data_IF_112127138676
#
_entry.id   IF_112127138676
#
_cell.length_a   1.000
_cell.length_b   1.000
_cell.length_c   1.000
_cell.angle_alpha   90.00
_cell.angle_beta   90.00
_cell.angle_gamma   90.00
#
_symmetry.space_group_name_H-M   'P 1'
#
loop_
_entity.id
_entity.type
_entity.pdbx_description
1 polymer ?
#
# COMPACT_ATOMS: atom_id res chain seq x y z
N UNK A 1 19.47 32.35 14.04
CA UNK A 1 18.44 31.24 12.95
C UNK A 1 17.76 31.90 14.04
N UNK A 2 15.92 30.67 13.21
CA UNK A 2 15.44 31.09 14.05
C UNK A 2 14.59 29.64 15.35
N UNK A 3 14.43 30.65 16.55
CA UNK A 3 15.08 29.47 17.63
C UNK A 3 13.76 28.65 17.82
N UNK A 4 14.42 27.33 18.22
CA UNK A 4 13.32 26.31 18.86
C UNK A 4 12.32 26.65 19.35
N UNK A 5 11.13 26.30 18.95
CA UNK A 5 10.18 26.34 20.20
C UNK A 5 8.64 26.76 19.15
N UNK A 6 7.52 27.25 19.53
CA UNK A 6 6.36 27.18 19.33
C UNK A 6 6.36 28.02 17.63
N UNK A 7 7.29 28.86 17.98
CA UNK A 7 7.14 29.84 16.45
C UNK A 7 7.69 28.88 15.15
N UNK A 8 8.78 27.66 15.61
CA UNK A 8 8.83 26.38 14.43
C UNK A 8 7.28 26.27 13.72
N UNK A 9 6.86 25.48 15.03
CA UNK A 9 5.40 25.22 14.68
C UNK A 9 4.17 25.75 13.58
N UNK A 10 4.54 27.31 14.33
CA UNK A 10 3.52 28.28 13.42
C UNK A 10 3.93 27.91 11.39
N UNK A 11 5.24 28.07 11.51
CA UNK A 11 5.67 28.28 10.43
C UNK A 11 5.68 26.35 9.92
N UNK A 12 5.44 26.19 10.48
CA UNK A 12 5.13 24.33 9.36
C UNK A 12 3.44 24.21 9.00
N UNK A 13 2.63 25.01 9.54
CA UNK A 13 1.26 25.30 10.04
C UNK A 13 1.27 26.39 8.85
N UNK A 14 1.95 26.94 7.95
CA UNK A 14 1.52 28.20 7.13
C UNK A 14 1.76 29.22 7.42
N UNK A 15 1.62 29.89 8.76
CA UNK A 15 1.63 31.04 9.32
C UNK A 15 2.81 31.57 9.47
N UNK A 16 3.28 33.38 8.94
CA UNK A 16 4.36 33.80 9.16
C UNK A 16 4.40 34.47 10.70
N UNK A 17 5.58 34.57 11.48
CA UNK A 17 6.14 34.64 12.56
C UNK A 17 6.48 35.97 12.44
N UNK A 18 6.29 36.98 13.23
CA UNK A 18 7.34 38.11 13.53
C UNK A 18 8.24 37.42 15.17
N UNK A 19 9.67 37.85 14.76
CA UNK A 19 10.63 37.42 16.05
C UNK A 19 10.53 38.23 16.62
N UNK A 20 11.31 38.10 17.60
CA UNK A 20 11.52 39.00 19.09
C UNK A 20 12.26 40.52 18.37
N UNK A 21 13.51 39.94 17.47
CA UNK A 21 14.38 40.93 16.57
C UNK A 21 13.79 41.84 15.48
N UNK A 22 12.03 41.86 15.11
CA UNK A 22 11.26 42.17 13.94
C UNK A 22 11.73 41.77 13.15
N UNK A 23 12.44 40.84 12.89
CA UNK A 23 12.09 40.38 10.97
C UNK A 23 11.07 39.62 11.07
N UNK A 24 10.02 39.22 10.34
CA UNK A 24 9.04 38.39 9.67
C UNK A 24 9.40 37.89 9.10
N UNK A 25 9.46 36.31 9.27
CA UNK A 25 9.74 34.92 8.71
C UNK A 25 8.38 34.28 7.52
N UNK A 26 8.87 34.27 6.58
CA UNK A 26 7.23 33.46 6.19
C UNK A 26 7.39 31.62 5.94
N UNK A 27 6.53 31.09 6.30
CA UNK A 27 6.94 29.63 5.52
C UNK A 27 7.71 29.32 4.59
N UNK A 28 7.68 29.98 3.68
CA UNK A 28 8.07 29.91 1.94
C UNK A 28 9.75 29.70 1.87
N UNK A 29 10.33 30.63 3.18
CA UNK A 29 12.05 31.25 3.67
C UNK A 29 12.40 29.97 4.07
N UNK A 30 11.58 29.19 4.93
CA UNK A 30 12.13 27.54 5.89
C UNK A 30 11.93 26.53 5.17
N UNK A 31 10.70 26.19 4.78
CA UNK A 31 10.48 25.35 4.16
C UNK A 31 10.54 24.73 2.86
N UNK A 32 10.94 23.52 2.81
CA UNK A 32 10.96 22.77 1.39
C UNK A 32 9.61 22.75 0.60
N UNK A 33 9.66 22.04 -0.64
CA UNK A 33 8.68 21.93 -1.09
C UNK A 33 7.60 20.65 -0.25
N UNK A 34 6.42 20.47 -0.28
CA UNK A 34 5.65 19.52 0.22
C UNK A 34 5.74 18.32 -0.13
N UNK A 35 5.71 17.38 0.66
CA UNK A 35 6.30 15.88 0.87
C UNK A 35 5.41 15.09 1.13
N UNK A 36 4.77 14.62 0.00
CA UNK A 36 3.46 13.61 0.38
C UNK A 36 3.82 12.30 1.28
N UNK A 37 3.35 11.90 1.96
CA UNK A 37 3.66 10.69 2.70
C UNK A 37 3.27 9.42 2.05
N UNK A 38 3.51 7.98 2.95
CA UNK A 38 3.47 6.95 2.26
C UNK A 38 1.82 6.34 2.06
N UNK A 39 1.46 6.18 1.06
CA UNK A 39 0.25 5.96 0.66
C UNK A 39 -0.07 4.43 0.45
N UNK A 40 -0.97 3.65 1.41
CA UNK A 40 -1.49 1.99 1.45
C UNK A 40 -3.23 2.69 1.24
N UNK A 41 -3.32 1.63 -0.04
CA UNK A 41 -4.41 1.13 -0.32
C UNK A 41 -4.90 -0.33 0.12
N UNK A 42 -5.93 -0.51 0.90
CA UNK A 42 -6.56 -1.63 1.45
C UNK A 42 -7.64 -1.79 0.37
N UNK A 43 -7.86 -2.99 0.10
CA UNK A 43 -9.62 -3.12 -0.29
C UNK A 43 -9.48 -4.89 0.14
N UNK A 44 -11.05 -4.58 0.70
CA UNK A 44 -11.34 -5.88 1.21
C UNK A 44 -11.95 -6.54 -0.07
N UNK A 45 -12.99 -7.62 0.18
CA UNK A 45 -13.67 -8.17 -0.82
C UNK A 45 -14.08 -7.12 -1.77
N UNK A 46 -14.20 -7.36 -3.13
CA UNK A 46 -14.43 -6.68 -4.23
C UNK A 46 -14.85 -7.83 -5.87
N UNK A 47 -16.26 -7.61 -5.83
CA UNK A 47 -16.86 -8.39 -7.20
C UNK A 47 -16.28 -7.19 -8.26
N UNK A 48 -15.77 -6.44 -8.42
CA UNK A 48 -15.42 -5.63 -9.43
C UNK A 48 -14.15 -4.05 -8.96
N UNK A 49 -13.57 -3.91 -9.78
CA UNK A 49 -12.55 -2.78 -9.89
C UNK A 49 -12.78 -1.96 -10.61
N UNK A 50 -13.94 -1.22 -11.55
CA UNK A 50 -14.13 0.09 -12.40
C UNK A 50 -13.81 1.20 -11.04
N UNK A 51 -14.57 1.16 -9.77
CA UNK A 51 -14.51 2.55 -9.14
C UNK A 51 -13.28 2.40 -8.22
N UNK A 52 -12.00 1.35 -8.35
CA UNK A 52 -11.16 1.71 -7.32
C UNK A 52 -9.59 1.99 -7.83
N UNK A 53 -9.95 1.78 -9.29
CA UNK A 53 -8.82 3.30 -10.08
C UNK A 53 -8.19 4.17 -9.70
N UNK A 54 -9.15 5.15 -9.54
CA UNK A 54 -9.11 6.44 -8.89
C UNK A 54 -8.34 6.47 -7.48
N UNK A 55 -9.26 5.86 -6.24
CA UNK A 55 -8.72 5.82 -4.85
C UNK A 55 -7.44 4.56 -5.07
N UNK A 56 -6.95 4.07 -5.95
CA UNK A 56 -5.68 3.23 -5.91
C UNK A 56 -4.26 3.81 -6.40
N UNK A 57 -5.17 4.96 -7.23
CA UNK A 57 -4.17 5.92 -8.35
C UNK A 57 -2.82 6.74 -7.82
N UNK A 58 -1.22 5.90 -7.58
CA UNK A 58 -0.08 6.27 -7.38
C UNK A 58 -0.11 5.80 -6.04
N UNK A 59 -0.62 4.82 -5.44
CA UNK A 59 -0.30 4.29 -3.88
C UNK A 59 0.73 3.73 -3.66
N UNK A 60 1.52 3.77 -2.81
CA UNK A 60 2.68 2.86 -2.76
C UNK A 60 2.64 1.57 -2.40
N UNK A 61 1.73 1.28 -2.12
CA UNK A 61 0.76 -0.47 -2.11
C UNK A 61 -0.52 -0.26 -2.23
N UNK A 62 -1.22 -1.55 -2.75
CA UNK A 62 -2.35 -2.29 -3.05
C UNK A 62 -2.24 -3.83 -2.22
N UNK A 63 -3.41 -3.12 -1.47
CA UNK A 63 -3.37 -4.78 -0.38
C UNK A 63 -5.21 -4.89 -1.29
N UNK A 64 -5.44 -6.12 -1.84
CA UNK A 64 -6.56 -6.90 -2.60
C UNK A 64 -6.82 -8.19 -2.29
N UNK A 65 -8.22 -8.19 -2.13
CA UNK A 65 -8.33 -9.77 -2.64
C UNK A 65 -7.71 -10.26 -4.25
N UNK A 66 -8.14 -11.73 -4.30
CA UNK A 66 -7.66 -12.24 -5.45
C UNK A 66 -7.90 -13.86 -5.25
N UNK A 67 -9.59 -14.10 -4.70
CA UNK A 67 -10.35 -15.71 -4.35
C UNK A 67 -9.88 -16.49 -5.38
N UNK A 68 -9.94 -15.90 -6.48
CA UNK A 68 -10.20 -17.13 -7.81
C UNK A 68 -8.96 -16.54 -8.82
N UNK A 69 -8.70 -17.42 -9.77
CA UNK A 69 -7.68 -17.45 -10.77
C UNK A 69 -8.45 -16.99 -12.09
N UNK A 70 -7.79 -16.51 -13.64
CA UNK A 70 -9.13 -16.77 -14.25
C UNK A 70 -9.50 -17.60 -15.02
N UNK A 71 -9.18 -18.81 -14.63
CA UNK A 71 -10.22 -20.23 -15.01
C UNK A 71 -11.46 -20.03 -14.43
N UNK A 72 -11.30 -19.48 -13.23
CA UNK A 72 -13.11 -19.52 -12.51
C UNK A 72 -13.50 -18.08 -12.89
N UNK A 73 -13.61 -17.25 -13.67
CA UNK A 73 -13.77 -15.55 -13.01
C UNK A 73 -15.14 -16.22 -13.71
N UNK A 74 -16.03 -17.09 -14.20
CA UNK A 74 -17.45 -17.14 -13.95
C UNK A 74 -18.13 -17.28 -12.17
N UNK A 75 -17.07 -18.00 -11.73
CA UNK A 75 -17.16 -18.43 -10.34
C UNK A 75 -17.16 -17.44 -9.64
N UNK A 76 -16.08 -16.41 -9.74
CA UNK A 76 -16.09 -14.99 -9.09
C UNK A 76 -16.97 -14.15 -9.35
N UNK A 77 -17.31 -13.59 -10.62
CA UNK A 77 -18.65 -12.86 -10.89
C UNK A 77 -19.35 -13.33 -10.22
N UNK A 78 -19.80 -14.82 -10.15
CA UNK A 78 -21.38 -14.99 -9.33
C UNK A 78 -21.10 -15.12 -8.46
N UNK A 79 -19.97 -15.07 -7.12
CA UNK A 79 -19.87 -14.76 -5.91
C UNK A 79 -19.53 -13.39 -5.25
N UNK A 80 -19.36 -12.48 -5.99
CA UNK A 80 -18.61 -11.14 -6.10
C UNK A 80 -17.65 -11.24 -5.69
N UNK A 81 -16.31 -12.02 -6.00
CA UNK A 81 -15.00 -11.83 -6.07
C UNK A 81 -14.16 -11.43 -6.99
N UNK A 82 -12.82 -11.18 -6.67
CA UNK A 82 -11.54 -11.13 -7.59
C UNK A 82 -11.18 -12.03 -8.34
N UNK A 83 -10.56 -12.17 -9.40
CA UNK A 83 -9.58 -12.93 -10.22
C UNK A 83 -8.07 -12.06 -9.93
N UNK A 84 -6.95 -12.82 -9.16
CA UNK A 84 -5.60 -12.45 -9.31
C UNK A 84 -5.16 -11.48 -10.51
N UNK A 85 -5.41 -12.09 -11.76
CA UNK A 85 -5.85 -11.22 -12.98
C UNK A 85 -6.65 -9.75 -12.92
N UNK A 86 -7.89 -9.89 -12.39
CA UNK A 86 -8.05 -8.57 -12.53
C UNK A 86 -7.55 -7.37 -11.08
N UNK A 87 -7.29 -8.04 -10.11
CA UNK A 87 -6.42 -7.30 -9.53
C UNK A 87 -4.93 -6.73 -10.01
N UNK A 88 -4.43 -7.78 -10.61
CA UNK A 88 -3.26 -7.29 -11.12
C UNK A 88 -3.33 -5.77 -12.17
N UNK A 89 -4.78 -6.07 -13.10
CA UNK A 89 -4.83 -5.47 -14.06
C UNK A 89 -5.36 -3.75 -13.23
N UNK A 90 -5.91 -3.61 -12.50
CA UNK A 90 -6.01 -2.71 -11.25
C UNK A 90 -5.19 -1.83 -11.37
N UNK A 91 -3.86 -2.87 -10.21
CA UNK A 91 -2.42 -2.27 -9.75
C UNK A 91 -1.63 -1.67 -11.08
N UNK A 92 -2.13 -1.78 -12.31
CA UNK A 92 -1.45 -1.70 -13.12
C UNK A 92 -2.14 -0.66 -13.97
N UNK A 93 -3.23 -0.28 -14.23
CA UNK A 93 -3.67 0.79 -14.29
C UNK A 93 -3.64 1.94 -13.17
N UNK A 94 -4.15 1.40 -11.88
CA UNK A 94 -3.87 2.81 -11.10
C UNK A 94 -2.10 3.14 -10.89
N UNK A 95 -1.15 2.29 -11.60
CA UNK A 95 -0.12 2.69 -11.31
C UNK A 95 0.56 2.94 -9.69
N UNK A 96 -0.31 1.75 -8.95
CA UNK A 96 0.46 1.70 -8.03
C UNK A 96 1.40 1.20 -7.87
N UNK A 97 2.23 1.31 -6.70
CA UNK A 97 3.61 0.88 -6.90
C UNK A 97 4.14 -0.59 -6.48
N UNK A 98 3.28 -0.91 -5.81
CA UNK A 98 3.47 -2.62 -5.33
C UNK A 98 2.35 -3.37 -4.82
N UNK A 99 1.99 -4.59 -5.68
CA UNK A 99 0.33 -5.67 -5.43
C UNK A 99 1.04 -6.34 -4.23
N UNK A 100 0.08 -6.51 -3.46
CA UNK A 100 -0.40 -7.74 -2.41
C UNK A 100 -1.38 -8.17 -2.42
N UNK A 101 -1.39 -9.37 -2.51
CA UNK A 101 -2.88 -10.61 -3.10
C UNK A 101 -3.53 -10.62 -1.36
N UNK A 102 -4.37 -11.04 -1.25
CA UNK A 102 -4.56 -11.74 -0.36
C UNK A 102 -6.00 -11.98 -0.74
N UNK A 103 -6.35 -12.76 0.74
CA UNK A 103 -7.92 -13.64 0.35
C UNK A 103 -7.71 -14.52 -0.64
N UNK A 104 -6.81 -15.13 -0.32
CA UNK A 104 -6.90 -16.55 -1.80
C UNK A 104 -7.64 -17.59 -1.50
N UNK A 105 -8.17 -18.77 -2.40
CA UNK A 105 -9.08 -19.64 -2.16
C UNK A 105 -8.06 -20.90 -2.01
N UNK A 106 -8.16 -21.75 -1.00
CA UNK A 106 -7.28 -22.62 -1.05
C UNK A 106 -7.20 -24.10 -1.67
N UNK A 107 -8.23 -23.81 -3.00
CA UNK A 107 -7.66 -24.43 -4.31
C UNK A 107 -6.49 -23.79 -5.02
N UNK A 108 -5.98 -23.07 -4.80
CA UNK A 108 -4.58 -22.85 -5.31
C UNK A 108 -3.59 -22.41 -4.65
N UNK A 109 -2.16 -22.92 -4.93
CA UNK A 109 -0.90 -22.56 -4.67
C UNK A 109 -0.52 -21.15 -4.53
N UNK A 110 0.11 -20.53 -4.19
CA UNK A 110 1.08 -19.47 -4.07
C UNK A 110 1.38 -19.18 -5.59
N UNK A 111 2.03 -20.14 -6.04
CA UNK A 111 2.67 -20.43 -7.38
C UNK A 111 2.09 -20.15 -8.41
N UNK A 112 0.70 -20.58 -8.44
CA UNK A 112 0.05 -20.60 -9.59
C UNK A 112 -1.08 -19.00 -10.13
N UNK A 113 -1.36 -18.42 -8.44
CA UNK A 113 -1.69 -16.77 -8.46
C UNK A 113 -0.58 -15.67 -8.93
N UNK A 114 0.67 -16.16 -8.49
CA UNK A 114 1.87 -15.20 -9.06
C UNK A 114 1.89 -15.48 -10.55
N UNK A 115 1.77 -16.57 -10.92
CA UNK A 115 2.24 -16.84 -12.20
C UNK A 115 0.94 -16.08 -13.45
N UNK A 116 -0.13 -15.93 -12.76
CA UNK A 116 -1.25 -15.37 -13.45
C UNK A 116 -0.77 -13.37 -12.96
N UNK A 117 -0.90 -12.91 -11.78
CA UNK A 117 -0.69 -12.10 -11.85
C UNK A 117 0.53 -10.99 -12.46
N UNK A 118 1.59 -11.44 -11.85
CA UNK A 118 3.15 -11.30 -11.98
C UNK A 118 3.58 -10.94 -13.67
N UNK A 119 3.14 -11.28 -15.59
CA UNK A 119 3.18 -11.15 -15.71
C UNK A 119 2.19 -9.93 -16.37
N UNK A 120 1.45 -9.80 -15.45
CA UNK A 120 0.45 -8.30 -16.12
C UNK A 120 0.89 -7.13 -15.03
N UNK A 121 1.50 -7.25 -13.62
CA UNK A 121 2.26 -6.61 -12.90
C UNK A 121 3.25 -7.05 -12.07
N UNK A 122 4.38 -7.10 -12.35
CA UNK A 122 5.48 -7.59 -11.93
C UNK A 122 5.73 -7.28 -10.56
N UNK A 123 5.64 -6.43 -9.62
CA UNK A 123 5.58 -6.12 -8.25
C UNK A 123 4.61 -6.64 -7.45
N UNK A 124 4.30 -7.67 -7.67
CA UNK A 124 3.16 -8.28 -7.14
C UNK A 124 3.29 -9.24 -6.30
N UNK A 125 3.43 -9.43 -4.75
CA UNK A 125 3.42 -10.54 -3.69
C UNK A 125 2.18 -11.48 -3.19
N UNK A 126 2.21 -12.21 -2.90
CA UNK A 126 1.20 -12.71 -2.11
C UNK A 126 1.60 -12.83 -0.84
N UNK A 127 0.16 -12.51 0.31
CA UNK A 127 0.52 -12.08 1.66
C UNK A 127 0.34 -13.77 1.96
N UNK A 128 1.36 -13.93 3.11
CA UNK A 128 0.86 -15.22 4.20
C UNK A 128 0.24 -14.88 5.56
N UNK A 129 0.33 -15.72 6.06
CA UNK A 129 -0.46 -14.86 7.68
C UNK A 129 1.16 -15.03 8.60
N UNK A 130 0.94 -13.85 9.60
CA UNK A 130 2.45 -13.08 9.59
C UNK A 130 2.76 -12.47 9.58
N UNK A 131 3.01 -12.15 7.74
CA UNK A 131 3.99 -11.60 7.34
C UNK A 131 3.83 -9.59 7.69
N UNK A 132 4.73 -9.08 7.71
CA UNK A 132 5.05 -7.69 8.04
C UNK A 132 5.20 -6.88 6.47
N UNK A 133 4.49 -5.80 6.06
CA UNK A 133 4.94 -5.27 5.72
C UNK A 133 5.35 -3.52 6.05
N UNK A 134 6.09 -3.24 5.46
CA UNK A 134 6.55 -1.79 5.97
C UNK A 134 6.57 -1.14 4.28
N UNK A 135 5.55 -0.21 4.27
CA UNK A 135 5.28 0.66 3.39
C UNK A 135 6.12 1.99 3.24
N UNK A 136 7.24 1.87 2.27
CA UNK A 136 7.67 3.31 2.23
C UNK A 136 7.40 3.72 0.92
N UNK A 137 7.62 5.22 0.90
CA UNK A 137 7.35 6.14 -0.06
C UNK A 137 7.69 5.98 -1.55
N UNK A 138 7.39 5.92 -2.82
CA UNK A 138 8.07 5.74 -3.63
C UNK A 138 8.09 4.37 -4.22
N UNK A 139 7.65 3.34 -3.33
CA UNK A 139 7.64 2.00 -3.37
C UNK A 139 8.83 0.67 -2.95
N UNK A 140 9.35 1.64 -1.93
CA UNK A 140 10.76 0.90 -1.29
C UNK A 140 10.02 -0.45 -0.56
N UNK A 141 8.68 -0.70 -0.58
CA UNK A 141 8.33 -1.83 0.83
C UNK A 141 8.94 -2.82 0.65
N UNK A 142 9.28 -3.24 2.38
CA UNK A 142 10.03 -4.32 2.73
C UNK A 142 9.26 -5.44 3.47
N UNK A 143 9.21 -6.64 2.54
CA UNK A 143 7.95 -7.60 3.44
C UNK A 143 9.32 -8.13 4.43
N UNK A 144 8.70 -8.46 5.61
CA UNK A 144 9.95 -9.14 6.53
C UNK A 144 8.36 -10.66 7.19
N UNK A 145 9.67 -11.55 7.38
CA UNK A 145 8.73 -12.73 8.43
C UNK A 145 8.79 -12.36 10.01
N UNK A 146 7.98 -12.75 10.98
CA UNK A 146 8.56 -13.33 12.08
C UNK A 146 8.84 -14.70 11.99
N UNK A 147 10.70 -14.89 12.19
CA UNK A 147 10.41 -16.45 13.06
C UNK A 147 9.57 -16.97 14.00
N UNK A 148 8.63 -17.61 13.67
CA UNK A 148 8.20 -17.98 14.81
C UNK A 148 9.48 -18.95 15.64
N UNK A 149 8.53 -18.05 17.37
CA UNK A 149 9.82 -18.91 18.32
C UNK A 149 8.99 -20.77 18.30
N UNK A 150 9.59 -21.48 17.58
CA UNK A 150 9.59 -22.55 17.74
C UNK A 150 9.64 -23.18 18.83
N UNK A 151 9.57 -22.97 20.15
CA UNK A 151 9.87 -22.88 21.39
C UNK A 151 8.06 -23.45 22.12
N UNK A 152 6.81 -22.78 21.25
CA UNK A 152 5.73 -23.33 21.95
C UNK A 152 5.05 -24.68 21.66
N UNK A 153 5.68 -25.17 20.36
CA UNK A 153 5.17 -26.44 20.49
C UNK A 153 6.14 -27.72 20.39
N UNK A 154 6.52 -27.79 21.18
CA UNK A 154 7.30 -28.79 22.31
C UNK A 154 6.55 -29.04 23.82
N UNK A 155 5.47 -28.73 23.98
CA UNK A 155 4.71 -28.57 25.41
C UNK A 155 3.18 -28.71 25.11
N UNK A 156 2.81 -29.40 24.07
CA UNK A 156 1.81 -30.47 23.91
C UNK A 156 2.15 -31.76 23.58
#
# INVERSE_FOLDING_TARGET
>A
GIPAGPVRRLLVQGQSVTLEDGRVIHPDDVLGPEVRGARLVFVGDAGSTENLVEPAYEADALVIEATYCEEEAEMARKFGHLTAAQAARLAREAKVKQLILTHISRRYSVRQVLAEAQPIFPNTVVANDFDRFRILKGGQNVRTHQERDEEEEAQE
#
